data_IF_826126565869
#
_entry.id   IF_826126565869
#
_cell.length_a   1.000
_cell.length_b   1.000
_cell.length_c   1.000
_cell.angle_alpha   90.00
_cell.angle_beta   90.00
_cell.angle_gamma   90.00
#
_symmetry.space_group_name_H-M   'P 1'
#
loop_
_entity.id
_entity.type
_entity.pdbx_description
1 polymer ?
#
# COMPACT_ATOMS: atom_id res chain seq x y z
N UNK A 1 -34.32 13.85 -25.14
CA UNK A 1 -35.73 14.74 -26.08
C UNK A 1 -35.14 16.08 -26.02
N UNK A 2 -34.79 15.98 -27.56
CA UNK A 2 -34.23 17.39 -27.88
C UNK A 2 -35.54 17.87 -28.29
N UNK A 3 -35.79 18.86 -28.29
CA UNK A 3 -36.76 20.13 -28.55
C UNK A 3 -37.17 19.78 -30.32
N UNK A 4 -37.83 18.36 -31.21
CA UNK A 4 -37.65 18.24 -32.17
C UNK A 4 -38.22 19.89 -33.25
N UNK A 5 -37.84 20.60 -33.59
CA UNK A 5 -37.86 22.26 -34.59
C UNK A 5 -39.17 21.87 -35.58
N UNK A 6 -39.87 20.59 -35.87
CA UNK A 6 -40.56 20.01 -36.81
C UNK A 6 -41.78 19.68 -36.34
N UNK A 7 -42.79 20.75 -35.82
CA UNK A 7 -44.25 20.11 -35.11
C UNK A 7 -45.15 21.62 -35.41
N UNK A 8 -45.59 20.55 -36.80
CA UNK A 8 -46.71 20.88 -36.76
C UNK A 8 -47.09 20.16 -38.60
N UNK A 9 -48.11 19.66 -39.05
CA UNK A 9 -48.39 18.78 -40.27
C UNK A 9 -47.92 19.32 -41.84
N UNK A 10 -47.67 20.76 -41.64
CA UNK A 10 -46.76 21.55 -42.91
C UNK A 10 -45.91 21.48 -43.07
N UNK A 11 -44.70 21.36 -42.24
CA UNK A 11 -43.41 21.67 -41.58
C UNK A 11 -43.11 22.85 -41.50
N UNK A 12 -44.13 23.42 -41.03
CA UNK A 12 -43.62 25.10 -40.45
C UNK A 12 -42.96 25.02 -39.40
N UNK A 13 -41.99 25.88 -38.90
CA UNK A 13 -41.27 25.75 -37.37
C UNK A 13 -42.49 26.41 -36.18
N UNK A 14 -42.03 25.66 -35.17
CA UNK A 14 -43.24 25.74 -34.12
C UNK A 14 -43.76 27.50 -33.96
N UNK A 15 -44.69 27.96 -33.54
CA UNK A 15 -45.34 29.07 -33.68
C UNK A 15 -44.54 30.21 -32.17
N UNK A 16 -43.66 29.65 -31.72
CA UNK A 16 -42.52 30.68 -30.95
C UNK A 16 -41.19 30.53 -31.41
N UNK A 17 -41.18 30.32 -32.67
CA UNK A 17 -39.59 30.40 -33.60
C UNK A 17 -39.62 31.41 -34.69
N UNK A 18 -38.90 31.42 -35.05
CA UNK A 18 -39.16 32.53 -36.15
C UNK A 18 -39.37 31.59 -37.47
N UNK A 19 -40.50 32.14 -38.15
CA UNK A 19 -41.26 32.06 -39.16
C UNK A 19 -40.69 32.32 -40.67
N UNK A 20 -40.82 32.05 -41.79
CA UNK A 20 -40.25 32.40 -42.87
C UNK A 20 -40.90 34.29 -43.02
N UNK A 21 -42.07 34.34 -42.87
CA UNK A 21 -42.71 35.75 -43.08
C UNK A 21 -41.89 36.95 -42.27
N UNK A 22 -41.26 36.53 -41.12
CA UNK A 22 -40.44 37.43 -40.06
C UNK A 22 -39.03 37.93 -41.00
N UNK A 23 -38.70 37.44 -41.79
CA UNK A 23 -37.62 38.15 -41.77
C UNK A 23 -37.88 39.09 -43.15
N UNK A 24 -39.82 38.95 -43.96
CA UNK A 24 -39.46 40.10 -44.70
C UNK A 24 -40.09 41.53 -44.06
N UNK A 25 -40.20 41.57 -42.42
CA UNK A 25 -39.88 42.94 -41.37
C UNK A 25 -39.23 43.54 -41.71
N UNK A 26 -37.99 43.27 -41.28
CA UNK A 26 -36.64 43.34 -40.92
C UNK A 26 -36.17 44.60 -42.45
N UNK A 27 -36.62 44.33 -43.65
CA UNK A 27 -35.91 44.67 -44.89
C UNK A 27 -36.92 45.76 -45.46
N UNK A 28 -38.55 45.30 -45.22
CA UNK A 28 -39.28 46.23 -46.15
C UNK A 28 -40.24 47.36 -45.63
N UNK A 29 -40.01 47.83 -44.56
CA UNK A 29 -40.80 48.72 -43.97
C UNK A 29 -39.94 49.35 -42.68
N UNK A 30 -38.83 50.11 -42.64
CA UNK A 30 -38.33 51.77 -41.98
C UNK A 30 -38.76 52.69 -43.17
N UNK A 31 -39.87 52.91 -43.21
CA UNK A 31 -40.57 53.83 -43.99
C UNK A 31 -40.64 55.25 -42.93
N UNK A 32 -39.91 56.15 -42.86
CA UNK A 32 -39.68 57.07 -41.52
C UNK A 32 -41.00 57.63 -42.03
N UNK A 33 -41.67 57.89 -40.20
CA UNK A 33 -42.88 58.13 -39.57
C UNK A 33 -43.17 59.63 -40.25
N UNK A 34 -44.06 60.40 -40.70
CA UNK A 34 -43.72 61.80 -41.03
C UNK A 34 -44.15 62.24 -39.57
N UNK A 35 -43.47 63.78 -39.46
CA UNK A 35 -43.34 64.44 -38.60
C UNK A 35 -44.24 64.55 -37.78
N UNK A 36 -43.93 64.04 -36.35
CA UNK A 36 -44.62 63.77 -35.00
C UNK A 36 -45.10 65.45 -34.34
N UNK A 37 -46.75 65.63 -34.17
CA UNK A 37 -47.33 66.42 -33.97
C UNK A 37 -46.38 66.99 -32.62
N UNK A 38 -46.87 68.11 -32.29
CA UNK A 38 -46.33 68.91 -31.37
C UNK A 38 -46.84 68.74 -29.88
N UNK A 39 -46.89 67.43 -29.45
CA UNK A 39 -47.12 66.74 -28.01
C UNK A 39 -46.47 65.95 -27.54
N UNK A 40 -45.40 65.66 -28.54
CA UNK A 40 -44.40 64.81 -27.85
C UNK A 40 -42.72 65.47 -28.20
N UNK A 41 -42.73 66.08 -26.70
CA UNK A 41 -41.78 66.79 -26.58
C UNK A 41 -40.42 65.63 -25.75
N UNK A 42 -40.42 64.25 -26.07
CA UNK A 42 -39.02 63.36 -25.87
C UNK A 42 -38.58 63.14 -27.60
N UNK A 43 -37.31 63.58 -27.46
CA UNK A 43 -36.29 63.05 -27.95
C UNK A 43 -35.88 61.83 -28.44
N UNK A 44 -36.43 61.08 -29.18
CA UNK A 44 -36.12 59.63 -29.76
C UNK A 44 -34.89 59.74 -30.39
N UNK A 45 -33.68 58.93 -29.51
CA UNK A 45 -32.42 59.10 -29.49
C UNK A 45 -32.49 57.39 -30.14
N UNK A 46 -31.92 57.12 -31.45
CA UNK A 46 -32.18 55.80 -31.84
C UNK A 46 -30.51 55.13 -32.18
N UNK A 47 -29.39 55.16 -30.95
CA UNK A 47 -28.63 54.74 -30.92
C UNK A 47 -28.58 53.68 -29.97
N UNK A 48 -27.68 52.54 -30.76
CA UNK A 48 -27.99 51.23 -29.95
C UNK A 48 -27.73 50.76 -27.76
N UNK A 49 -27.34 52.06 -27.87
CA UNK A 49 -27.25 52.36 -26.39
C UNK A 49 -28.61 52.79 -25.60
N UNK A 50 -29.49 53.55 -26.38
CA UNK A 50 -30.93 53.93 -25.78
C UNK A 50 -32.03 53.05 -24.12
N UNK A 51 -30.56 52.10 -23.97
CA UNK A 51 -31.57 51.20 -22.64
C UNK A 51 -30.68 51.41 -21.18
N UNK A 52 -30.19 52.52 -21.21
CA UNK A 52 -29.44 52.89 -20.00
C UNK A 52 -29.82 54.28 -19.38
N UNK A 53 -31.18 55.23 -19.88
CA UNK A 53 -31.46 56.14 -18.92
C UNK A 53 -32.89 56.41 -19.12
N UNK A 54 -33.64 55.91 -17.97
CA UNK A 54 -35.17 55.78 -17.69
C UNK A 54 -35.50 56.96 -18.34
N UNK A 55 -36.69 57.42 -19.26
CA UNK A 55 -38.19 57.87 -18.64
C UNK A 55 -38.87 57.21 -20.08
N UNK A 56 -40.25 56.52 -19.43
CA UNK A 56 -41.03 55.69 -20.50
C UNK A 56 -41.94 56.68 -21.16
N UNK A 57 -42.09 57.00 -22.05
CA UNK A 57 -43.37 57.34 -22.69
C UNK A 57 -44.79 56.91 -21.53
N UNK A 58 -45.63 57.96 -21.96
CA UNK A 58 -46.83 57.42 -20.74
C UNK A 58 -47.68 57.04 -22.21
N UNK A 59 -48.25 55.96 -21.86
CA UNK A 59 -48.84 55.20 -22.39
C UNK A 59 -50.46 54.80 -22.36
N UNK A 60 -51.47 54.71 -22.91
CA UNK A 60 -52.82 54.50 -22.53
C UNK A 60 -52.86 52.82 -22.81
N UNK A 61 -53.97 52.49 -21.52
CA UNK A 61 -53.87 51.68 -21.02
C UNK A 61 -53.83 49.79 -21.69
N UNK A 62 -53.55 49.60 -22.93
CA UNK A 62 -53.84 48.46 -23.82
C UNK A 62 -52.97 48.26 -25.14
N UNK A 63 -51.65 48.98 -24.96
CA UNK A 63 -50.52 48.72 -26.41
C UNK A 63 -49.54 48.42 -25.55
N UNK A 64 -48.80 47.43 -24.59
CA UNK A 64 -47.59 47.45 -24.43
C UNK A 64 -47.53 46.14 -24.77
N UNK A 65 -46.79 45.97 -25.81
CA UNK A 65 -45.77 45.03 -26.55
C UNK A 65 -44.43 45.31 -26.03
N UNK A 66 -43.87 45.21 -25.66
CA UNK A 66 -42.30 45.78 -25.72
C UNK A 66 -41.38 45.38 -26.44
N UNK A 67 -41.72 44.66 -27.38
CA UNK A 67 -41.07 43.77 -28.45
C UNK A 67 -42.11 43.33 -29.48
N UNK A 68 -41.39 43.52 -30.93
CA UNK A 68 -42.45 42.91 -31.81
C UNK A 68 -42.72 41.42 -31.50
N UNK A 69 -43.86 40.65 -32.29
CA UNK A 69 -43.52 39.01 -32.55
C UNK A 69 -42.43 38.55 -33.30
N UNK A 70 -42.19 39.01 -34.17
CA UNK A 70 -40.85 38.45 -34.87
C UNK A 70 -39.19 38.65 -34.04
N UNK A 71 -38.99 39.81 -33.05
CA UNK A 71 -38.08 40.08 -31.71
C UNK A 71 -38.76 39.16 -30.49
N UNK A 72 -39.64 39.01 -30.94
CA UNK A 72 -40.00 37.60 -29.54
C UNK A 72 -39.53 36.37 -29.77
N UNK A 73 -40.04 35.94 -31.18
CA UNK A 73 -39.56 34.59 -31.85
C UNK A 73 -38.15 34.93 -31.86
N UNK A 74 -37.20 35.47 -32.60
CA UNK A 74 -35.69 35.61 -32.35
C UNK A 74 -35.07 35.24 -31.35
N UNK A 75 -35.83 36.20 -29.96
CA UNK A 75 -34.69 35.70 -28.82
C UNK A 75 -34.99 34.98 -28.37
N UNK A 76 -36.19 33.94 -28.50
CA UNK A 76 -36.94 32.47 -27.92
C UNK A 76 -36.41 31.24 -28.73
N UNK A 77 -35.56 31.71 -30.07
CA UNK A 77 -35.07 30.77 -30.33
C UNK A 77 -33.38 30.98 -30.48
N UNK A 78 -32.85 32.36 -29.86
CA UNK A 78 -31.58 32.03 -29.31
C UNK A 78 -31.73 31.93 -27.73
N UNK A 79 -32.79 31.93 -26.96
CA UNK A 79 -33.20 31.26 -25.99
C UNK A 79 -33.02 28.98 -25.60
N UNK A 80 -33.92 28.55 -26.95
CA UNK A 80 -33.80 27.86 -27.51
C UNK A 80 -32.49 26.64 -27.51
N UNK A 81 -31.85 27.57 -28.94
CA UNK A 81 -30.65 27.41 -28.48
C UNK A 81 -29.47 27.36 -27.67
N UNK A 82 -29.42 28.30 -26.99
CA UNK A 82 -28.81 28.66 -25.31
C UNK A 82 -28.93 26.87 -24.94
N UNK A 83 -29.76 26.90 -24.72
CA UNK A 83 -30.69 25.88 -23.47
C UNK A 83 -30.22 24.74 -23.91
N UNK A 84 -30.15 24.26 -25.33
CA UNK A 84 -30.06 22.98 -25.96
C UNK A 84 -28.35 22.79 -26.00
N UNK A 85 -27.86 23.85 -26.23
CA UNK A 85 -26.16 23.83 -25.93
C UNK A 85 -26.07 23.48 -24.56
N UNK A 86 -26.97 23.80 -23.22
CA UNK A 86 -26.52 23.59 -21.83
C UNK A 86 -26.57 21.96 -21.59
N UNK A 87 -27.61 21.63 -22.28
CA UNK A 87 -28.11 20.66 -22.40
C UNK A 87 -27.05 19.64 -23.19
N UNK A 88 -26.37 19.92 -23.97
CA UNK A 88 -25.81 19.14 -24.66
C UNK A 88 -24.24 18.64 -23.94
N UNK A 89 -23.73 20.26 -23.25
CA UNK A 89 -22.45 20.40 -22.62
C UNK A 89 -22.98 19.08 -21.08
N UNK A 90 -24.49 19.32 -20.67
CA UNK A 90 -24.37 18.50 -19.46
C UNK A 90 -24.28 17.11 -19.56
N UNK A 91 -25.10 16.38 -20.64
CA UNK A 91 -25.11 15.45 -21.38
C UNK A 91 -23.77 14.62 -21.75
N UNK A 92 -22.42 15.25 -21.90
CA UNK A 92 -21.11 15.74 -22.51
C UNK A 92 -20.44 15.01 -21.24
N UNK A 93 -20.48 15.57 -20.24
CA UNK A 93 -20.40 15.79 -18.78
C UNK A 93 -20.31 15.07 -18.21
N UNK A 94 -21.97 14.60 -18.47
CA UNK A 94 -21.96 13.51 -17.55
C UNK A 94 -21.72 11.95 -18.07
N UNK A 95 -21.59 11.80 -19.64
CA UNK A 95 -20.97 10.94 -20.41
C UNK A 95 -19.64 10.67 -19.78
N UNK A 96 -18.88 12.09 -20.36
CA UNK A 96 -16.92 11.78 -19.64
C UNK A 96 -17.08 11.18 -17.91
N UNK A 97 -17.95 12.16 -16.93
CA UNK A 97 -17.95 11.74 -15.85
C UNK A 97 -18.22 9.86 -15.43
N UNK A 98 -19.25 9.49 -16.00
CA UNK A 98 -19.17 8.16 -16.20
C UNK A 98 -18.29 7.04 -17.13
N UNK A 99 -17.77 7.40 -18.06
CA UNK A 99 -16.78 6.76 -19.07
C UNK A 99 -15.29 7.01 -17.70
N UNK A 100 -15.19 8.13 -17.29
CA UNK A 100 -13.99 8.36 -16.16
C UNK A 100 -13.81 7.63 -14.92
N UNK A 101 -15.48 7.10 -14.22
CA UNK A 101 -16.01 6.94 -13.32
C UNK A 101 -15.35 4.85 -13.48
N UNK A 102 -15.99 4.53 -14.77
CA UNK A 102 -15.39 3.14 -15.45
C UNK A 102 -14.05 2.87 -15.43
N UNK A 103 -13.43 3.63 -15.85
CA UNK A 103 -12.23 3.93 -16.27
C UNK A 103 -11.17 3.62 -14.89
N UNK A 104 -11.20 4.45 -13.70
CA UNK A 104 -10.98 4.41 -12.80
C UNK A 104 -10.98 2.99 -11.93
N UNK A 105 -12.52 2.32 -12.21
CA UNK A 105 -12.80 1.19 -10.77
C UNK A 105 -12.17 0.40 -11.75
N UNK A 106 -11.85 0.19 -13.21
CA UNK A 106 -11.40 -0.73 -14.01
C UNK A 106 -9.54 -1.12 -13.30
N UNK A 107 -9.17 0.39 -13.25
CA UNK A 107 -7.85 0.26 -13.06
C UNK A 107 -7.17 0.00 -11.70
N UNK A 108 -8.54 0.75 -10.94
CA UNK A 108 -8.42 0.49 -9.07
C UNK A 108 -8.50 -1.10 -9.02
N UNK A 109 -9.52 -2.02 -9.59
CA UNK A 109 -9.51 -3.44 -9.42
C UNK A 109 -8.58 -4.36 -10.10
N UNK A 110 -8.01 -3.94 -11.16
CA UNK A 110 -6.77 -4.49 -11.83
C UNK A 110 -5.60 -4.32 -10.83
N UNK A 111 -5.36 -3.08 -10.41
CA UNK A 111 -4.00 -2.85 -9.16
C UNK A 111 -4.33 -3.30 -8.38
N UNK A 112 -5.75 -3.61 -7.24
CA UNK A 112 -6.33 -4.15 -6.25
C UNK A 112 -5.63 -5.75 -6.47
N UNK A 113 -6.05 -6.47 -7.81
CA UNK A 113 -5.76 -7.83 -7.83
C UNK A 113 -4.37 -7.60 -7.95
N UNK A 114 -3.18 -7.49 -8.88
CA UNK A 114 -1.99 -7.54 -8.87
C UNK A 114 -1.36 -7.25 -7.60
N UNK A 115 -1.53 -6.15 -6.76
CA UNK A 115 -1.05 -6.33 -5.07
C UNK A 115 -1.66 -6.84 -4.21
N UNK A 116 -2.85 -7.57 -4.24
CA UNK A 116 -2.62 -9.01 -3.57
C UNK A 116 -2.52 -10.53 -4.05
N UNK A 117 -2.09 -10.33 -5.10
CA UNK A 117 -1.19 -11.48 -5.79
C UNK A 117 0.10 -11.71 -5.46
N UNK A 118 0.75 -10.35 -5.07
CA UNK A 118 1.92 -9.97 -5.02
C UNK A 118 2.45 -10.23 -3.28
N UNK A 119 1.22 -9.55 -2.82
CA UNK A 119 1.10 -10.11 -0.96
C UNK A 119 1.02 -10.95 -1.03
N UNK A 120 0.54 -11.96 -1.44
CA UNK A 120 0.14 -13.39 -1.74
C UNK A 120 1.17 -14.05 -1.36
N UNK A 121 2.03 -13.99 -2.64
CA UNK A 121 3.14 -14.29 -3.28
C UNK A 121 3.91 -14.35 -1.91
N UNK A 122 4.26 -13.36 -1.42
CA UNK A 122 5.57 -12.58 -0.36
C UNK A 122 5.02 -13.44 0.70
N UNK A 123 3.56 -13.49 1.32
CA UNK A 123 3.39 -14.71 2.61
C UNK A 123 3.70 -15.79 2.25
N UNK A 124 3.70 -16.33 1.20
CA UNK A 124 4.13 -17.25 1.11
C UNK A 124 5.67 -17.77 1.05
N UNK A 125 6.39 -17.06 0.55
CA UNK A 125 7.64 -17.09 1.31
C UNK A 125 8.04 -16.72 1.90
N UNK A 126 7.48 -16.43 2.49
CA UNK A 126 7.62 -15.69 4.27
C UNK A 126 7.20 -17.17 5.27
N UNK A 127 6.20 -17.29 4.42
CA UNK A 127 5.73 -19.03 5.57
C UNK A 127 7.06 -19.97 5.39
N UNK A 128 7.28 -19.97 4.40
CA UNK A 128 8.16 -21.13 3.84
C UNK A 128 9.40 -20.83 4.70
N UNK A 129 10.05 -19.70 4.88
CA UNK A 129 11.13 -19.38 5.63
C UNK A 129 11.27 -19.60 6.99
N UNK A 130 9.96 -19.13 7.51
CA UNK A 130 9.06 -18.76 8.94
C UNK A 130 9.51 -20.80 9.20
N UNK A 131 8.60 -21.65 8.33
CA UNK A 131 9.17 -23.10 8.51
C UNK A 131 10.29 -23.72 8.85
N UNK A 132 11.32 -23.02 7.88
CA UNK A 132 12.50 -23.65 7.60
C UNK A 132 13.57 -23.19 8.88
N UNK A 133 13.34 -21.61 9.16
CA UNK A 133 13.69 -21.20 10.69
C UNK A 133 13.02 -22.31 11.62
N UNK A 134 11.58 -21.88 12.13
CA UNK A 134 11.60 -23.70 12.98
C UNK A 134 12.56 -24.94 13.21
N UNK A 135 12.41 -25.24 12.15
CA UNK A 135 13.30 -26.60 11.51
C UNK A 135 14.32 -26.49 12.49
N UNK A 136 15.23 -25.50 12.15
CA UNK A 136 16.68 -25.18 12.28
C UNK A 136 16.74 -25.02 13.41
N UNK A 137 15.82 -24.44 14.17
CA UNK A 137 15.73 -24.18 15.42
C UNK A 137 15.74 -25.32 16.71
N UNK A 138 15.29 -26.01 16.11
CA UNK A 138 15.16 -27.56 16.37
C UNK A 138 15.92 -28.21 16.59
N UNK A 139 16.78 -28.54 15.23
CA UNK A 139 17.97 -28.94 15.12
C UNK A 139 19.44 -28.47 15.50
N UNK A 140 19.01 -27.30 16.00
CA UNK A 140 20.19 -26.23 16.97
C UNK A 140 19.97 -27.09 18.38
N UNK A 141 18.39 -27.12 18.95
CA UNK A 141 18.79 -27.30 19.82
C UNK A 141 18.86 -29.02 20.51
N UNK A 142 18.21 -29.70 19.55
CA UNK A 142 18.83 -30.77 19.41
C UNK A 142 20.44 -31.17 19.73
N UNK A 143 21.56 -30.30 18.85
CA UNK A 143 22.55 -30.63 18.79
C UNK A 143 22.99 -30.09 20.06
N UNK A 144 22.49 -29.26 20.98
CA UNK A 144 22.88 -28.35 21.97
C UNK A 144 22.83 -29.52 23.08
N UNK A 145 21.80 -30.30 23.15
CA UNK A 145 21.18 -31.57 23.71
C UNK A 145 22.84 -32.75 23.85
N UNK A 146 22.79 -32.87 22.46
CA UNK A 146 24.03 -34.03 22.46
C UNK A 146 25.14 -33.57 23.06
N UNK A 147 25.32 -32.40 22.39
CA UNK A 147 27.02 -32.00 23.08
C UNK A 147 26.94 -31.46 24.67
N UNK A 148 25.94 -31.24 25.47
CA UNK A 148 26.18 -31.05 26.95
C UNK A 148 25.65 -32.57 27.88
N UNK A 149 25.46 -33.98 26.80
CA UNK A 149 25.80 -34.84 26.83
C UNK A 149 26.84 -35.74 27.00
N UNK A 150 27.27 -35.28 25.90
CA UNK A 150 29.09 -35.49 25.53
C UNK A 150 30.27 -34.87 26.67
N UNK A 151 29.71 -33.39 26.92
CA UNK A 151 30.31 -32.55 27.82
C UNK A 151 30.45 -33.52 28.98
N UNK A 152 29.04 -34.24 30.12
CA UNK A 152 28.86 -34.81 30.87
C UNK A 152 29.69 -36.26 30.74
N UNK A 153 29.42 -36.63 29.71
CA UNK A 153 30.45 -38.26 29.69
C UNK A 153 32.01 -37.84 29.71
N UNK A 154 32.72 -36.50 28.70
CA UNK A 154 34.11 -36.51 29.08
C UNK A 154 34.30 -35.59 30.62
N UNK A 155 33.39 -35.00 31.31
CA UNK A 155 33.64 -34.70 32.81
C UNK A 155 33.43 -35.80 33.82
N UNK A 156 32.96 -37.07 33.34
CA UNK A 156 32.82 -37.97 34.05
C UNK A 156 34.30 -39.18 33.79
N UNK A 157 34.97 -38.85 32.26
CA UNK A 157 36.14 -39.56 31.88
C UNK A 157 37.27 -39.48 32.52
N UNK A 158 37.14 -37.71 32.90
CA UNK A 158 38.28 -37.01 33.75
C UNK A 158 38.57 -37.67 34.89
N UNK A 159 36.98 -37.40 35.76
CA UNK A 159 37.18 -38.19 36.96
C UNK A 159 38.02 -39.71 37.22
N UNK A 160 37.61 -40.50 36.23
CA UNK A 160 37.45 -41.84 36.38
C UNK A 160 39.13 -42.01 36.12
N UNK A 161 39.90 -41.16 34.78
CA UNK A 161 41.31 -41.05 35.20
C UNK A 161 42.28 -40.69 36.10
N UNK A 162 41.56 -40.06 37.44
CA UNK A 162 42.62 -39.68 38.36
C UNK A 162 42.66 -41.00 39.44
N UNK A 163 41.61 -41.91 39.22
CA UNK A 163 41.71 -43.53 40.14
C UNK A 163 43.43 -44.33 39.38
N UNK A 164 43.60 -44.36 38.23
CA UNK A 164 44.37 -45.39 37.67
C UNK A 164 46.19 -44.27 37.71
N UNK A 165 45.58 -43.32 37.97
CA UNK A 165 47.09 -42.13 38.13
C UNK A 165 47.42 -41.85 39.23
N UNK A 166 46.50 -42.25 40.60
CA UNK A 166 46.84 -42.53 41.98
C UNK A 166 47.22 -43.45 42.85
N UNK A 167 46.78 -45.02 42.08
CA UNK A 167 47.52 -46.35 41.87
C UNK A 167 49.10 -46.04 41.41
N UNK A 168 49.30 -45.58 40.19
CA UNK A 168 50.61 -45.52 39.86
C UNK A 168 51.42 -44.43 40.49
N UNK A 169 50.78 -43.70 41.04
CA UNK A 169 51.78 -42.76 41.87
C UNK A 169 51.85 -43.52 43.57
N UNK A 170 50.84 -44.10 44.08
CA UNK A 170 51.27 -45.13 44.87
C UNK A 170 51.93 -45.81 45.14
N UNK A 171 52.12 -46.63 44.00
CA UNK A 171 53.38 -47.88 43.39
C UNK A 171 54.82 -47.08 43.28
N UNK A 172 54.78 -45.49 42.90
CA UNK A 172 56.06 -45.31 42.88
C UNK A 172 56.71 -44.81 44.11
N UNK A 173 55.45 -44.47 44.87
CA UNK A 173 56.32 -43.44 46.00
C UNK A 173 56.52 -45.27 46.94
N UNK A 174 55.84 -46.57 47.32
CA UNK A 174 56.07 -47.42 47.71
C UNK A 174 57.02 -47.92 46.89
N UNK A 175 57.75 -47.88 45.90
CA UNK A 175 58.75 -48.14 45.09
C UNK A 175 59.78 -47.08 45.87
N UNK A 176 60.16 -45.66 45.57
CA UNK A 176 60.90 -44.60 46.04
C UNK A 176 61.38 -44.92 47.89
N UNK A 177 60.29 -46.10 48.84
CA UNK A 177 60.67 -46.00 49.87
C UNK A 177 61.45 -47.40 50.28
N UNK A 178 61.86 -48.39 49.47
CA UNK A 178 62.79 -49.34 49.27
C UNK A 178 64.05 -48.94 50.29
N UNK A 179 64.33 -49.43 50.60
CA UNK A 179 65.94 -49.61 51.26
C UNK A 179 66.88 -49.60 50.16
N UNK A 180 67.79 -48.79 51.02
CA UNK A 180 69.15 -48.44 49.52
C UNK A 180 69.39 -49.77 48.71
N UNK A 181 69.89 -50.74 49.70
CA UNK A 181 70.72 -52.04 49.00
C UNK A 181 69.18 -52.31 47.54
N UNK A 182 68.09 -52.25 48.19
CA UNK A 182 66.77 -52.91 46.92
C UNK A 182 66.47 -51.57 46.58
N UNK A 183 67.08 -50.06 46.18
CA UNK A 183 66.47 -49.09 45.44
C UNK A 183 67.12 -49.16 44.01
N UNK A 184 66.74 -49.89 42.98
CA UNK A 184 66.90 -49.99 41.96
C UNK A 184 65.89 -49.82 41.07
N UNK A 185 66.31 -48.87 40.24
CA UNK A 185 65.47 -49.26 38.89
C UNK A 185 65.06 -49.58 38.03
N UNK A 186 63.74 -50.60 38.59
CA UNK A 186 63.32 -51.90 37.56
C UNK A 186 62.64 -51.16 36.22
N UNK A 187 62.33 -52.85 35.80
CA UNK A 187 61.01 -52.14 34.29
C UNK A 187 59.67 -51.96 35.03
N UNK A 188 59.69 -52.45 35.92
CA UNK A 188 58.28 -52.14 36.72
C UNK A 188 57.80 -50.42 37.14
N UNK A 189 59.13 -50.25 37.39
CA UNK A 189 59.22 -48.60 37.43
C UNK A 189 59.32 -47.42 36.30
N UNK A 190 59.83 -48.18 35.48
CA UNK A 190 59.83 -47.61 34.00
C UNK A 190 58.86 -47.31 33.73
N UNK A 191 57.78 -48.66 33.39
CA UNK A 191 56.44 -48.62 33.19
C UNK A 191 55.45 -47.70 34.10
N UNK A 192 55.72 -47.96 35.30
CA UNK A 192 54.62 -46.95 35.83
C UNK A 192 55.13 -45.47 35.75
N UNK A 193 56.47 -45.25 35.14
CA UNK A 193 56.78 -43.77 34.57
C UNK A 193 56.02 -43.75 33.54
N UNK A 194 56.15 -44.28 32.84
CA UNK A 194 55.83 -44.50 30.82
C UNK A 194 54.12 -44.38 31.04
N UNK A 195 53.54 -45.25 31.84
CA UNK A 195 51.67 -44.54 32.86
C UNK A 195 51.71 -43.51 32.73
N UNK A 196 52.36 -42.98 33.76
CA UNK A 196 52.32 -41.63 34.16
C UNK A 196 52.39 -40.71 33.21
N UNK A 197 53.17 -40.59 32.42
CA UNK A 197 53.13 -39.54 30.97
C UNK A 197 52.06 -40.22 30.16
N UNK A 198 51.49 -41.22 29.90
CA UNK A 198 50.27 -41.32 29.01
C UNK A 198 49.09 -40.70 29.74
N UNK A 199 48.59 -41.26 30.82
CA UNK A 199 47.87 -40.53 31.13
C UNK A 199 47.37 -39.28 31.68
N UNK A 200 49.17 -38.22 32.14
CA UNK A 200 48.97 -36.79 31.44
C UNK A 200 48.44 -36.22 30.19
N UNK A 201 49.31 -36.93 29.12
CA UNK A 201 48.85 -36.46 27.73
C UNK A 201 47.33 -36.69 27.36
N UNK A 202 46.35 -38.11 27.66
CA UNK A 202 44.78 -38.32 27.71
C UNK A 202 44.30 -37.24 28.67
N UNK A 203 44.85 -36.82 29.44
CA UNK A 203 44.41 -35.95 30.68
C UNK A 203 44.22 -34.39 29.76
N UNK A 204 45.66 -33.79 28.87
CA UNK A 204 45.65 -33.09 28.75
C UNK A 204 44.55 -32.69 27.46
N UNK A 205 44.51 -34.38 26.79
CA UNK A 205 43.71 -34.29 25.41
C UNK A 205 42.00 -33.85 25.96
N UNK A 206 41.51 -34.70 27.00
CA UNK A 206 40.55 -34.58 27.22
C UNK A 206 40.31 -32.80 27.52
N UNK A 207 40.60 -32.65 28.51
CA UNK A 207 40.21 -31.16 29.27
C UNK A 207 40.36 -29.90 27.86
N UNK A 208 41.50 -30.39 26.48
CA UNK A 208 41.28 -29.44 25.65
C UNK A 208 40.39 -29.53 24.87
N UNK A 209 39.27 -30.72 24.77
CA UNK A 209 38.45 -31.31 24.01
C UNK A 209 37.47 -30.72 24.72
N UNK A 210 36.90 -30.77 26.24
CA UNK A 210 36.20 -30.52 26.75
C UNK A 210 35.84 -29.01 26.81
N UNK A 211 37.25 -28.29 26.69
CA UNK A 211 37.11 -26.44 26.85
C UNK A 211 36.41 -26.27 25.23
N UNK A 212 36.92 -26.73 23.95
CA UNK A 212 36.05 -26.55 22.91
C UNK A 212 34.76 -27.10 22.58
N UNK A 213 34.41 -28.07 23.24
CA UNK A 213 32.81 -28.56 23.72
C UNK A 213 32.01 -27.28 24.16
N UNK A 214 32.88 -26.76 25.26
CA UNK A 214 32.22 -25.42 25.92
C UNK A 214 32.45 -24.37 25.50
N UNK A 215 33.12 -23.99 24.18
CA UNK A 215 33.24 -22.97 23.50
C UNK A 215 31.64 -23.05 22.26
N UNK A 216 32.28 -24.23 21.63
CA UNK A 216 30.34 -24.79 20.85
C UNK A 216 29.49 -24.30 21.18
N UNK A 217 29.07 -25.07 22.44
CA UNK A 217 28.03 -24.76 23.15
C UNK A 217 27.48 -22.97 23.31
N UNK A 218 28.48 -22.50 23.78
CA UNK A 218 28.68 -21.13 23.38
C UNK A 218 28.07 -20.63 22.44
N UNK A 219 28.68 -21.07 21.53
CA UNK A 219 28.48 -20.55 19.62
C UNK A 219 26.89 -20.88 19.51
N UNK A 220 27.02 -21.94 20.14
CA UNK A 220 25.63 -22.56 19.37
C UNK A 220 24.48 -22.09 19.80
N UNK A 221 24.55 -21.99 21.37
CA UNK A 221 22.79 -21.02 21.80
C UNK A 221 23.26 -19.99 21.50
N UNK A 222 24.13 -18.82 20.72
CA UNK A 222 24.16 -17.45 20.74
C UNK A 222 23.41 -17.30 18.72
N UNK A 223 23.61 -18.90 18.32
CA UNK A 223 23.04 -18.99 16.82
C UNK A 223 21.81 -19.75 17.04
N UNK A 224 21.61 -20.07 17.62
CA UNK A 224 20.23 -20.78 18.13
C UNK A 224 18.98 -18.80 18.61
N UNK A 225 19.22 -18.22 19.64
CA UNK A 225 19.14 -17.09 19.74
C UNK A 225 18.95 -15.93 18.73
N UNK A 226 19.98 -16.27 17.69
CA UNK A 226 19.42 -15.26 16.43
C UNK A 226 18.38 -15.52 15.49
N UNK A 227 18.30 -17.22 15.42
CA UNK A 227 17.57 -17.45 14.63
C UNK A 227 16.00 -17.43 15.18
N UNK A 228 16.00 -17.63 16.89
CA UNK A 228 14.49 -17.77 17.46
C UNK A 228 14.34 -16.02 16.83
N UNK A 229 15.01 -15.22 17.36
CA UNK A 229 14.56 -13.70 16.93
C UNK A 229 14.19 -13.65 15.46
N UNK A 230 15.20 -13.84 14.63
CA UNK A 230 14.53 -14.05 12.40
C UNK A 230 13.30 -14.75 12.09
N UNK A 231 13.30 -15.49 12.93
CA UNK A 231 11.66 -16.69 13.21
C UNK A 231 10.40 -15.53 13.82
N UNK A 232 11.47 -15.14 14.93
CA UNK A 232 9.98 -14.08 15.50
C UNK A 232 9.70 -12.24 14.55
N UNK A 233 10.63 -12.12 13.74
CA UNK A 233 10.10 -11.25 13.03
C UNK A 233 9.65 -11.92 11.79
N UNK A 234 10.08 -12.83 10.98
CA UNK A 234 9.11 -13.74 9.93
C UNK A 234 7.65 -14.04 10.29
N UNK A 235 7.63 -14.35 11.90
CA UNK A 235 6.06 -14.75 12.19
C UNK A 235 5.12 -13.61 11.99
N UNK A 236 5.82 -12.16 12.67
CA UNK A 236 5.04 -11.11 12.59
C UNK A 236 5.16 -10.56 11.35
N UNK A 237 5.65 -10.97 10.24
CA UNK A 237 5.90 -10.37 9.18
C UNK A 237 4.35 -10.97 8.75
N UNK A 238 4.89 -12.85 8.33
CA UNK A 238 3.87 -13.18 8.13
C UNK A 238 2.05 -12.88 8.48
N UNK A 239 1.87 -12.60 9.93
CA UNK A 239 0.20 -12.58 10.26
C UNK A 239 0.16 -11.42 9.53
N UNK A 240 0.91 -10.01 9.54
CA UNK A 240 0.58 -8.98 8.83
C UNK A 240 0.30 -9.20 7.00
N UNK A 241 1.18 -10.18 6.51
CA UNK A 241 1.03 -9.89 5.29
C UNK A 241 -0.11 -11.45 4.67
N UNK A 242 -0.30 -12.00 5.46
CA UNK A 242 -1.69 -12.65 5.37
C UNK A 242 -3.21 -11.70 6.03
N UNK A 243 -3.05 -10.73 6.97
CA UNK A 243 -4.03 -10.29 6.96
C UNK A 243 -4.36 -9.37 5.78
N UNK A 244 -3.30 -8.82 5.02
CA UNK A 244 -3.25 -8.15 4.23
C UNK A 244 -3.53 -8.47 2.88
N UNK A 245 -3.80 -9.70 2.37
CA UNK A 245 -4.06 -11.03 1.77
C UNK A 245 -5.44 -10.86 1.26
N UNK A 246 -6.32 -10.85 2.55
CA UNK A 246 -7.90 -10.59 2.94
C UNK A 246 -7.79 -9.63 2.33
N UNK A 247 -7.55 -8.22 2.93
CA UNK A 247 -8.09 -7.33 2.21
C UNK A 247 -8.30 -7.00 1.21
N UNK A 248 -9.83 -6.66 0.52
CA UNK A 248 -10.30 -6.12 -0.65
C UNK A 248 -10.80 -4.90 -0.52
N UNK A 249 -10.92 -3.99 -1.94
CA UNK A 249 -11.47 -2.97 -2.19
C UNK A 249 -13.00 -2.53 -0.92
N UNK A 250 -13.62 -3.25 -0.27
CA UNK A 250 -14.74 -3.65 0.06
C UNK A 250 -14.78 -3.95 1.67
N UNK A 251 -13.46 -3.60 1.95
CA UNK A 251 -13.26 -4.27 3.35
C UNK A 251 -13.50 -3.10 4.12
N UNK A 252 -14.57 -2.92 5.08
CA UNK A 252 -14.75 -2.38 6.21
C UNK A 252 -13.49 -1.59 7.08
N UNK A 253 -12.51 -1.65 6.89
CA UNK A 253 -11.25 -1.20 7.29
C UNK A 253 -10.48 -0.16 6.67
N UNK A 254 -10.78 0.06 5.72
CA UNK A 254 -10.28 0.88 4.85
C UNK A 254 -11.41 2.01 4.89
N UNK A 255 -12.02 2.57 5.51
CA UNK A 255 -13.05 3.29 5.55
C UNK A 255 -12.80 4.59 4.98
N UNK A 256 -13.01 5.57 3.92
CA UNK A 256 -13.07 6.42 3.70
C UNK A 256 -12.84 7.95 4.47
N UNK A 257 -11.68 8.30 5.40
CA UNK A 257 -11.48 9.44 6.17
C UNK A 257 -11.83 11.16 5.47
N UNK A 258 -12.82 11.74 5.68
CA UNK A 258 -12.79 12.80 5.35
C UNK A 258 -11.44 13.44 5.43
N UNK A 259 -11.03 14.72 3.83
CA UNK A 259 -9.12 15.15 4.30
C UNK A 259 -8.14 14.13 3.98
N UNK A 260 -8.73 12.73 3.61
CA UNK A 260 -7.34 11.83 2.84
C UNK A 260 -6.48 12.07 1.83
N UNK A 261 -7.18 13.54 1.07
CA UNK A 261 -7.02 13.98 -0.61
C UNK A 261 -6.82 15.53 -0.22
N UNK A 262 -6.40 15.97 1.08
CA UNK A 262 -5.83 17.30 1.18
C UNK A 262 -4.36 17.52 0.93
N UNK A 263 -4.01 17.65 -0.62
CA UNK A 263 -2.99 18.67 -0.23
C UNK A 263 -2.21 19.41 0.61
N UNK A 264 -1.59 19.51 1.08
CA UNK A 264 -1.54 21.18 2.28
C UNK A 264 -1.08 21.99 0.85
N UNK A 265 -1.13 23.11 1.04
CA UNK A 265 -0.94 24.56 0.44
C UNK A 265 0.41 24.45 0.40
N UNK A 266 1.45 24.95 -0.65
CA UNK A 266 2.66 25.08 -0.32
C UNK A 266 3.14 26.47 0.07
#
# INVERSE_FOLDING_TARGET
MSIDPHADELNNPACYLPQPHDAKFITENLQPMGPIGPWATGKVDWSPMAGLTGTRPVVDRYSITRFSPSEWRAKNFETVKNTNQVFDRALRNQHHSKTSQMRISAMVDKTQSETTDNVRQRAHLIDKWKTTLGAAIKAMADEISILEEERVRLKKSLVILELPESIAKECLDKRCGRPDTELVRDAPEEELINELALIAEIRQLLKKTLEDFEQQQVENRSARQRLEYDWSDKKEAYEMDSANAHLQNKSTTIMFRPGAVRQPPE
#
